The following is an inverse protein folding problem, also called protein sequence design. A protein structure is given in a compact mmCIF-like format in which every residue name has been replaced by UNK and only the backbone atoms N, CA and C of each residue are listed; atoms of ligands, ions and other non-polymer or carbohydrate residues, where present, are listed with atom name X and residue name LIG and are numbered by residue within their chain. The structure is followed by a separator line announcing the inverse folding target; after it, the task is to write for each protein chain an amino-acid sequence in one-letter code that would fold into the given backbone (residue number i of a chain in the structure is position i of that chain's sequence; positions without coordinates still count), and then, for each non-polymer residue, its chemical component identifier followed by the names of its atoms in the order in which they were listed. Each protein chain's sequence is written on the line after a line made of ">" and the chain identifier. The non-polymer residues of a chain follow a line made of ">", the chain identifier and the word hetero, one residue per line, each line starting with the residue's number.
data_IF_836498758252
#
_entry.id   IF_836498758252
#
_cell.length_a   1.000
_cell.length_b   1.000
_cell.length_c   1.000
_cell.angle_alpha   90.00
_cell.angle_beta   90.00
_cell.angle_gamma   90.00
#
_symmetry.space_group_name_H-M   'P 1'
#
loop_
_entity.id
_entity.type
_entity.pdbx_description
1 polymer ?
#
# COMPACT_ATOMS: atom_id res chain seq x y z
N UNK A 1 -3.95 -19.63 51.72
CA UNK A 1 -3.97 -19.90 50.73
C UNK A 1 -4.88 -19.10 50.18
N UNK A 2 -6.01 -18.54 50.82
CA UNK A 2 -6.85 -17.49 50.23
C UNK A 2 -5.98 -16.16 49.77
N UNK A 3 -5.33 -15.60 51.07
CA UNK A 3 -4.84 -14.37 50.61
C UNK A 3 -3.44 -14.28 49.82
N UNK A 4 -3.18 -15.22 49.21
CA UNK A 4 -1.96 -15.17 47.77
C UNK A 4 -2.79 -15.21 47.09
N UNK A 5 -3.58 -15.58 46.53
CA UNK A 5 -4.87 -14.94 45.53
C UNK A 5 -5.11 -13.82 45.10
N UNK A 6 -5.43 -13.47 46.46
CA UNK A 6 -6.26 -11.86 46.67
C UNK A 6 -4.90 -10.80 46.29
N UNK A 7 -3.88 -11.25 46.28
CA UNK A 7 -2.54 -10.09 46.69
C UNK A 7 -2.26 -10.22 44.60
N UNK A 8 -2.53 -11.75 44.51
CA UNK A 8 -1.51 -11.65 42.88
C UNK A 8 -2.80 -10.87 42.04
N UNK A 9 -4.31 -11.16 42.36
CA UNK A 9 -5.52 -10.39 41.43
C UNK A 9 -5.12 -8.85 41.40
N UNK A 10 -4.53 -8.36 42.31
CA UNK A 10 -5.06 -6.87 42.90
C UNK A 10 -3.30 -6.37 42.37
N UNK A 11 -2.60 -6.79 42.28
CA UNK A 11 -1.21 -6.83 41.33
C UNK A 11 -1.41 -6.57 39.68
N UNK A 12 -2.52 -8.05 39.50
CA UNK A 12 -2.76 -7.40 37.74
C UNK A 12 -3.90 -6.71 37.66
N UNK A 13 -4.73 -6.12 38.80
CA UNK A 13 -5.60 -5.21 38.17
C UNK A 13 -5.05 -3.31 38.46
N UNK A 14 -4.03 -3.65 39.32
CA UNK A 14 -2.87 -2.00 38.77
C UNK A 14 -2.57 -2.14 37.05
N UNK A 15 -2.34 -2.53 36.59
CA UNK A 15 -1.25 -2.75 35.33
C UNK A 15 -2.87 -2.34 34.04
N UNK A 16 -3.94 -2.63 34.61
CA UNK A 16 -4.76 -2.09 33.15
C UNK A 16 -5.03 -0.73 33.42
N UNK A 17 -4.89 0.23 34.39
CA UNK A 17 -5.19 2.03 33.86
C UNK A 17 -3.65 2.20 33.33
N UNK A 18 -3.18 1.69 32.38
CA UNK A 18 -2.86 3.16 31.10
C UNK A 18 -3.59 3.38 30.65
N UNK A 19 -4.43 4.44 31.02
CA UNK A 19 -5.06 5.24 30.21
C UNK A 19 -3.91 5.74 28.80
N UNK A 20 -4.30 4.79 27.46
CA UNK A 20 -3.66 5.69 26.14
C UNK A 20 -4.76 6.43 25.82
N UNK A 21 -3.84 7.94 26.53
CA UNK A 21 -4.17 9.07 25.96
C UNK A 21 -3.80 8.89 24.01
N UNK A 22 -5.28 8.57 23.36
CA UNK A 22 -4.83 8.91 22.30
C UNK A 22 -4.86 10.04 21.94
N UNK A 23 -3.94 10.98 21.51
CA UNK A 23 -3.62 12.09 21.32
C UNK A 23 -4.99 12.07 19.44
N UNK A 24 -6.02 11.93 19.67
CA UNK A 24 -6.53 12.13 18.04
C UNK A 24 -6.44 13.23 17.73
N UNK A 25 -4.77 13.91 17.30
CA UNK A 25 -4.59 14.78 16.29
C UNK A 25 -4.82 14.34 14.97
N UNK A 26 -6.20 15.11 14.33
CA UNK A 26 -6.32 14.85 13.02
C UNK A 26 -5.22 14.76 12.52
N UNK A 27 -5.51 13.45 11.48
CA UNK A 27 -4.20 13.36 10.21
C UNK A 27 -4.28 13.89 9.09
N UNK A 28 -4.77 15.16 9.43
CA UNK A 28 -4.52 16.17 8.20
C UNK A 28 -3.08 16.57 7.39
N UNK A 29 -2.59 16.26 6.55
CA UNK A 29 -1.24 16.47 5.69
C UNK A 29 -0.60 15.32 6.03
N UNK A 30 -0.19 14.36 6.48
CA UNK A 30 0.82 13.86 6.61
C UNK A 30 1.47 13.18 5.62
N UNK A 31 2.27 13.36 4.71
CA UNK A 31 2.87 12.21 3.69
C UNK A 31 2.20 10.52 4.08
N UNK A 32 2.28 10.09 3.31
CA UNK A 32 2.07 8.69 2.93
C UNK A 32 1.19 7.92 1.97
N UNK A 33 0.59 6.70 2.29
CA UNK A 33 -0.30 6.27 1.68
C UNK A 33 -1.40 5.55 2.71
N UNK A 34 -2.87 6.26 2.23
CA UNK A 34 -3.86 5.92 3.30
C UNK A 34 -4.13 4.59 2.34
N UNK A 35 -4.96 3.68 2.44
CA UNK A 35 -5.00 2.64 1.57
C UNK A 35 -6.59 2.43 1.82
N UNK A 36 -7.24 2.79 0.31
CA UNK A 36 -9.26 3.17 0.10
C UNK A 36 -9.60 1.82 -0.57
N UNK A 37 -9.40 0.50 0.09
CA UNK A 37 -9.41 -0.79 -0.29
C UNK A 37 -10.75 -0.87 -0.29
N UNK A 38 -11.30 -1.15 -1.21
CA UNK A 38 -12.94 -1.91 -1.87
C UNK A 38 -13.48 -0.60 -2.35
N UNK A 39 -12.72 0.28 -2.26
CA UNK A 39 -13.48 2.30 -3.16
C UNK A 39 -13.27 1.98 -4.26
N UNK A 40 -13.91 3.02 -5.23
CA UNK A 40 -13.94 3.10 -6.46
C UNK A 40 -13.62 4.07 -6.98
N UNK A 41 -12.69 4.14 -8.00
CA UNK A 41 -12.58 6.03 -8.66
C UNK A 41 -13.61 6.39 -8.74
N UNK A 42 -13.72 7.42 -9.23
CA UNK A 42 -14.90 8.49 -9.73
C UNK A 42 -14.58 8.36 -11.35
N UNK A 43 -16.27 8.55 -11.26
CA UNK A 43 -16.29 8.62 -13.34
C UNK A 43 -16.24 9.93 -14.06
N UNK A 44 -15.42 11.18 -13.22
CA UNK A 44 -15.48 12.39 -13.65
C UNK A 44 -13.97 12.82 -13.81
N UNK A 45 -13.25 11.97 -13.37
CA UNK A 45 -11.70 12.21 -13.61
C UNK A 45 -11.56 12.22 -15.07
N UNK A 46 -10.57 13.01 -15.56
CA UNK A 46 -10.77 13.25 -17.12
C UNK A 46 -8.93 14.38 -17.09
N UNK A 47 -8.22 13.39 -17.44
CA UNK A 47 -6.48 13.60 -18.05
C UNK A 47 -6.48 13.37 -19.27
N UNK A 48 -5.23 14.23 -19.40
CA UNK A 48 -4.75 13.97 -20.99
C UNK A 48 -3.68 13.40 -21.04
N UNK A 49 -3.89 12.06 -22.39
CA UNK A 49 -2.34 11.14 -22.90
C UNK A 49 -1.66 12.20 -23.40
N UNK A 50 -1.05 11.34 -24.16
CA UNK A 50 0.76 11.70 -24.63
C UNK A 50 0.37 12.47 -25.86
N UNK A 51 -0.78 13.03 -25.90
CA UNK A 51 -1.08 13.49 -27.65
C UNK A 51 -2.22 14.76 -27.65
N UNK A 52 -2.27 14.75 -26.27
CA UNK A 52 -3.52 15.87 -25.80
C UNK A 52 -5.09 15.64 -25.76
N UNK A 53 -5.10 14.60 -26.10
CA UNK A 53 -6.63 13.38 -26.25
C UNK A 53 -6.71 13.65 -24.34
N UNK A 54 -8.41 14.48 -24.37
CA UNK A 54 -9.13 13.86 -23.51
C UNK A 54 -9.80 12.67 -23.04
N UNK A 55 -8.79 12.21 -21.70
CA UNK A 55 -9.42 10.75 -21.57
C UNK A 55 -10.18 10.97 -19.85
N UNK A 56 -11.67 10.09 -20.10
CA UNK A 56 -11.90 10.06 -18.80
C UNK A 56 -11.16 8.37 -18.39
N UNK A 57 -10.80 8.84 -17.35
CA UNK A 57 -9.49 8.16 -16.93
C UNK A 57 -10.39 6.50 -16.54
N UNK A 58 -11.74 6.30 -15.93
CA UNK A 58 -13.01 5.10 -15.32
C UNK A 58 -12.96 4.55 -16.92
N UNK A 59 -13.33 5.41 -17.73
CA UNK A 59 -13.56 4.47 -19.01
C UNK A 59 -12.68 3.82 -19.72
N UNK A 60 -11.34 4.66 -19.73
CA UNK A 60 -10.36 3.74 -20.33
C UNK A 60 -10.12 2.82 -19.41
N UNK A 61 -10.75 2.15 -18.60
CA UNK A 61 -10.26 0.73 -17.43
C UNK A 61 -11.22 -0.13 -18.32
N UNK A 62 -10.44 -0.75 -19.07
CA UNK A 62 -11.22 -1.89 -19.45
C UNK A 62 -10.98 -3.56 -18.76
N UNK A 63 -9.21 -3.32 -17.92
CA UNK A 63 -8.94 -4.49 -17.64
C UNK A 63 -8.44 -4.34 -16.23
N UNK A 64 -7.89 -5.28 -15.57
CA UNK A 64 -6.43 -5.01 -14.27
C UNK A 64 -6.05 -4.07 -14.94
N UNK A 65 -5.87 -2.65 -13.58
CA UNK A 65 -5.20 -1.83 -14.18
C UNK A 65 -4.05 -1.35 -12.96
N UNK A 66 -2.57 -1.58 -13.60
CA UNK A 66 -1.35 -1.04 -13.18
C UNK A 66 -1.39 0.46 -12.67
N UNK A 67 -1.91 1.08 -11.79
CA UNK A 67 -1.86 3.00 -11.40
C UNK A 67 -0.59 3.10 -10.97
N UNK A 68 -0.15 3.89 -11.50
CA UNK A 68 1.76 4.24 -10.85
C UNK A 68 2.08 6.04 -11.04
N UNK A 69 1.53 6.70 -9.44
CA UNK A 69 1.74 8.17 -9.57
C UNK A 69 3.16 9.11 -9.21
N UNK A 70 3.23 9.59 -10.30
CA UNK A 70 4.82 9.79 -10.21
C UNK A 70 4.53 11.52 -10.79
N UNK A 71 5.81 12.31 -10.31
CA UNK A 71 6.24 13.44 -11.76
C UNK A 71 7.25 12.99 -12.39
N UNK A 72 6.95 13.43 -13.54
CA UNK A 72 7.98 13.79 -14.76
C UNK A 72 9.42 13.28 -14.55
N UNK A 73 9.43 14.92 -14.23
CA UNK A 73 10.72 15.88 -13.70
C UNK A 73 11.10 15.52 -12.63
N UNK A 74 10.85 14.52 -11.46
CA UNK A 74 11.13 13.93 -10.60
C UNK A 74 12.82 13.33 -10.90
N UNK A 75 13.80 14.26 -9.87
CA UNK A 75 15.16 14.08 -9.84
C UNK A 75 15.29 12.82 -8.88
N UNK A 76 14.47 12.45 -8.09
CA UNK A 76 14.90 10.99 -7.06
C UNK A 76 14.08 9.72 -7.54
N UNK A 77 13.06 9.39 -6.76
CA UNK A 77 12.00 8.20 -6.72
C UNK A 77 11.68 7.91 -7.91
N UNK A 78 11.28 8.78 -8.77
CA UNK A 78 10.21 8.28 -9.87
C UNK A 78 10.61 7.52 -10.54
N UNK A 79 12.38 7.73 -11.44
CA UNK A 79 13.07 6.95 -11.87
C UNK A 79 13.48 5.71 -11.72
N UNK A 80 13.52 5.24 -10.30
CA UNK A 80 13.52 4.03 -9.89
C UNK A 80 12.68 3.08 -9.90
N UNK A 81 11.37 3.80 -9.48
CA UNK A 81 10.24 3.50 -9.33
C UNK A 81 9.74 3.03 -11.03
N UNK A 82 9.54 3.65 -11.81
CA UNK A 82 9.39 3.21 -12.98
C UNK A 82 10.31 2.48 -13.63
N UNK A 83 11.85 2.13 -13.26
CA UNK A 83 13.03 1.34 -13.86
C UNK A 83 12.18 -0.57 -12.98
N UNK A 84 11.68 -0.48 -11.85
CA UNK A 84 11.22 -1.13 -10.89
C UNK A 84 10.09 -2.00 -11.41
N UNK A 85 9.21 -1.00 -12.05
CA UNK A 85 8.24 -1.61 -12.58
C UNK A 85 8.15 -2.08 -13.97
N UNK A 86 9.01 -2.05 -14.92
CA UNK A 86 9.31 -1.80 -15.86
C UNK A 86 10.32 -3.39 -16.15
N UNK A 87 11.14 -3.43 -15.06
CA UNK A 87 11.51 -4.87 -14.54
C UNK A 87 10.66 -6.01 -13.94
N UNK A 88 10.06 -5.66 -13.29
CA UNK A 88 8.43 -6.50 -13.00
C UNK A 88 7.75 -6.95 -13.56
N UNK A 89 7.58 -5.88 -14.91
CA UNK A 89 6.41 -6.68 -15.95
C UNK A 89 7.59 -7.09 -16.69
N UNK A 90 8.44 -7.27 -17.50
CA UNK A 90 9.52 -8.08 -18.33
C UNK A 90 9.65 -9.19 -18.08
N UNK A 91 9.58 -9.54 -15.91
CA UNK A 91 9.87 -10.65 -15.73
C UNK A 91 8.82 -11.20 -15.32
N UNK A 92 7.52 -11.13 -15.64
CA UNK A 92 5.98 -11.78 -15.03
C UNK A 92 5.65 -12.24 -16.47
N UNK A 93 4.96 -13.68 -16.17
CA UNK A 93 4.31 -14.06 -16.89
C UNK A 93 2.78 -13.76 -17.50
N UNK A 94 2.34 -13.13 -16.87
CA UNK A 94 1.32 -12.12 -17.24
C UNK A 94 1.79 -11.11 -18.10
N UNK A 95 0.40 -10.86 -19.16
CA UNK A 95 0.94 -10.45 -20.49
C UNK A 95 0.63 -9.01 -21.06
N UNK A 96 1.17 -7.77 -20.90
CA UNK A 96 0.72 -6.35 -20.82
C UNK A 96 0.12 -5.97 -22.41
N UNK A 97 -1.45 -5.52 -22.31
CA UNK A 97 -2.29 -5.45 -23.12
C UNK A 97 -3.29 -6.86 -23.02
N UNK A 98 -2.77 -7.38 -23.12
CA UNK A 98 -4.04 -8.92 -22.90
C UNK A 98 -4.81 -9.02 -21.35
N UNK A 99 -3.69 -9.21 -20.45
CA UNK A 99 -4.41 -9.69 -19.03
C UNK A 99 -4.24 -8.46 -18.19
N UNK A 100 -3.74 -7.37 -18.48
CA UNK A 100 -3.72 -5.83 -17.61
C UNK A 100 -3.10 -5.48 -18.43
N UNK A 101 -3.40 -3.92 -17.85
CA UNK A 101 -2.82 -2.43 -18.69
C UNK A 101 -2.17 -1.52 -17.48
N UNK A 102 -1.44 -0.32 -18.13
CA UNK A 102 -0.81 0.61 -16.86
C UNK A 102 -0.95 2.05 -17.40
N UNK A 103 -1.18 2.31 -16.23
CA UNK A 103 -2.01 3.98 -16.17
C UNK A 103 -0.66 4.50 -15.51
N UNK A 104 0.39 5.57 -15.87
CA UNK A 104 1.35 6.53 -15.34
C UNK A 104 0.93 7.77 -14.94
N UNK A 105 0.50 8.25 -14.22
CA UNK A 105 -0.46 9.74 -14.26
C UNK A 105 0.73 10.56 -13.23
N UNK A 106 0.80 11.89 -14.04
CA UNK A 106 1.85 12.36 -13.29
C UNK A 106 0.85 13.51 -12.16
N UNK A 107 1.15 13.68 -10.98
CA UNK A 107 1.03 14.40 -10.28
C UNK A 107 1.46 15.99 -10.46
N UNK A 108 2.22 16.30 -10.74
CA UNK A 108 2.27 17.99 -11.18
C UNK A 108 1.61 18.10 -12.58
N UNK A 109 0.41 19.13 -11.95
CA UNK A 109 -0.22 19.85 -12.95
C UNK A 109 0.88 21.07 -13.53
N UNK A 110 1.83 21.01 -13.27
CA UNK A 110 2.88 22.53 -14.51
C UNK A 110 3.32 21.27 -15.37
N UNK A 111 2.87 19.73 -15.39
CA UNK A 111 3.90 19.14 -16.61
C UNK A 111 2.91 18.83 -17.65
N UNK A 112 2.99 18.59 -19.02
CA UNK A 112 2.76 18.99 -19.85
C UNK A 112 2.71 17.40 -20.65
N UNK A 113 1.44 17.11 -21.77
CA UNK A 113 1.82 16.24 -22.54
C UNK A 113 3.24 15.34 -23.20
N UNK A 114 3.79 16.50 -23.96
CA UNK A 114 5.04 16.30 -24.43
C UNK A 114 6.59 15.37 -23.85
N UNK A 115 5.96 15.48 -22.54
CA UNK A 115 6.72 15.40 -21.47
C UNK A 115 6.41 13.77 -21.01
N UNK A 116 5.36 13.59 -20.94
CA UNK A 116 4.29 12.38 -20.70
C UNK A 116 5.32 11.42 -22.01
N UNK A 117 5.33 11.91 -23.06
CA UNK A 117 5.14 11.59 -24.75
C UNK A 117 7.00 11.01 -24.36
N UNK A 118 7.78 11.78 -23.87
CA UNK A 118 9.16 11.77 -23.67
C UNK A 118 9.89 10.42 -22.65
N UNK A 119 8.62 10.24 -21.94
CA UNK A 119 8.65 9.23 -21.10
C UNK A 119 7.78 7.69 -21.13
N UNK A 120 7.29 8.33 -21.58
CA UNK A 120 6.66 6.86 -22.65
C UNK A 120 7.68 6.27 -23.30
N UNK A 121 8.20 6.70 -24.08
CA UNK A 121 9.13 6.32 -25.32
C UNK A 121 10.37 6.04 -24.69
N UNK A 122 10.78 6.46 -23.06
CA UNK A 122 12.17 6.11 -22.30
C UNK A 122 11.39 4.43 -21.80
N UNK A 123 10.68 4.28 -21.17
CA UNK A 123 10.13 3.19 -20.20
C UNK A 123 9.62 2.62 -21.30
N UNK A 124 8.88 2.18 -22.21
CA UNK A 124 8.71 1.22 -23.17
C UNK A 124 9.31 0.38 -23.40
N UNK A 125 10.38 0.90 -23.66
CA UNK A 125 11.76 0.09 -24.75
C UNK A 125 12.21 -0.56 -23.38
N UNK A 126 11.90 -1.12 -22.52
CA UNK A 126 12.43 -1.47 -21.26
C UNK A 126 11.74 -2.51 -21.15
N UNK A 127 10.28 -3.22 -21.62
CA UNK A 127 10.16 -4.14 -21.31
C UNK A 127 9.24 -4.84 -23.32
N UNK A 128 10.09 -6.27 -23.05
CA UNK A 128 10.68 -6.82 -24.43
C UNK A 128 9.35 -7.39 -24.70
N UNK A 129 8.10 -7.72 -24.09
CA UNK A 129 6.91 -8.23 -24.38
C UNK A 129 5.44 -7.75 -24.21
N UNK A 130 4.92 -8.23 -24.48
CA UNK A 130 3.34 -7.27 -24.50
C UNK A 130 3.08 -6.20 -25.34
N UNK A 131 1.94 -5.09 -25.45
CA UNK A 131 1.56 -4.19 -26.10
C UNK A 131 1.85 -2.85 -25.07
N UNK A 132 3.24 -2.76 -24.96
CA UNK A 132 3.64 -1.66 -24.39
C UNK A 132 3.43 -0.07 -24.94
N UNK A 133 3.07 -0.10 -26.19
CA UNK A 133 2.27 1.05 -27.22
C UNK A 133 1.40 1.31 -26.68
N UNK A 134 0.62 0.72 -26.57
CA UNK A 134 -1.39 1.20 -26.54
C UNK A 134 -1.53 0.64 -24.97
N UNK A 135 -0.93 -0.12 -24.23
CA UNK A 135 -1.62 -0.99 -23.06
C UNK A 135 -0.70 0.19 -21.54
N UNK A 136 0.33 0.74 -22.06
CA UNK A 136 0.93 1.18 -21.05
C UNK A 136 0.72 2.57 -21.57
N UNK A 137 0.10 3.53 -20.78
CA UNK A 137 -0.87 4.95 -21.00
C UNK A 137 -0.35 5.75 -20.07
N UNK A 138 0.27 7.06 -20.81
CA UNK A 138 1.26 8.14 -19.05
C UNK A 138 0.23 9.45 -19.50
N UNK A 139 0.31 9.72 -18.77
CA UNK A 139 -1.83 10.85 -18.61
C UNK A 139 -0.72 12.09 -17.81
N UNK A 140 -1.13 13.45 -18.06
CA UNK A 140 -1.00 14.69 -17.30
C UNK A 140 -2.08 15.17 -17.24
N UNK A 141 -2.60 16.31 -16.02
CA UNK A 141 -3.85 16.33 -15.45
C UNK A 141 -3.95 17.78 -15.44
N UNK A 142 -4.91 18.85 -14.57
CA UNK A 142 -4.98 19.64 -14.22
C UNK A 142 -4.98 19.61 -12.61
N UNK A 143 -4.83 20.46 -11.54
CA UNK A 143 -4.51 20.51 -10.55
C UNK A 143 -5.79 19.98 -10.04
N UNK A 144 -7.47 20.36 -10.13
CA UNK A 144 -8.11 19.68 -9.21
C UNK A 144 -8.39 17.83 -9.65
N UNK A 145 -8.36 17.82 -11.17
CA UNK A 145 -8.40 16.27 -11.55
C UNK A 145 -7.49 15.58 -10.59
N UNK A 146 -6.23 16.09 -10.85
CA UNK A 146 -5.16 15.12 -10.04
C UNK A 146 -5.44 15.13 -8.64
N UNK A 147 -5.63 16.30 -7.20
CA UNK A 147 -6.08 16.53 -6.36
C UNK A 147 -7.24 15.31 -5.70
N UNK A 148 -8.17 15.35 -7.09
CA UNK A 148 -9.08 14.23 -6.69
C UNK A 148 -9.17 12.65 -6.80
N UNK A 149 -8.09 12.89 -7.68
CA UNK A 149 -7.66 11.31 -7.90
C UNK A 149 -6.62 11.30 -6.61
N UNK A 150 -5.84 11.72 -6.11
CA UNK A 150 -4.47 11.25 -5.27
C UNK A 150 -5.57 11.37 -4.02
N UNK A 151 -6.66 11.85 -3.74
CA UNK A 151 -7.38 11.54 -2.55
C UNK A 151 -8.56 10.37 -2.77
N UNK A 152 -9.01 10.11 -3.84
CA UNK A 152 -9.74 8.82 -3.63
C UNK A 152 -8.74 7.64 -3.82
N UNK A 153 -7.29 7.75 -4.00
CA UNK A 153 -6.67 6.53 -3.79
C UNK A 153 -5.58 6.69 -2.72
N UNK A 154 -5.88 7.44 -1.87
CA UNK A 154 -5.46 8.09 -0.54
C UNK A 154 -3.58 7.81 -0.47
N UNK A 155 -3.38 9.01 -1.77
CA UNK A 155 -1.67 9.19 -2.11
C UNK A 155 -1.53 10.63 -1.43
N UNK A 156 -0.95 10.48 -0.68
CA UNK A 156 -0.89 12.34 0.06
C UNK A 156 0.98 12.33 -0.59
N UNK A 157 0.92 13.74 -1.36
CA UNK A 157 2.18 14.37 -1.27
C UNK A 157 2.40 15.61 -0.89
N UNK A 158 3.50 15.86 -0.82
CA UNK A 158 3.86 17.05 -0.46
C UNK A 158 4.64 17.91 -0.88
N UNK A 159 4.46 19.06 -1.31
CA UNK A 159 4.96 20.16 -2.37
C UNK A 159 6.04 20.51 -1.45
N UNK A 160 7.50 21.01 -1.83
CA UNK A 160 8.54 21.59 -1.05
C UNK A 160 9.49 22.18 -2.24
N UNK A 161 9.34 23.04 -2.25
CA UNK A 161 9.61 24.46 -3.44
C UNK A 161 9.32 23.84 -4.75
N UNK A 162 10.12 23.31 -5.55
CA UNK A 162 9.80 23.03 -6.86
C UNK A 162 9.68 21.61 -6.94
N UNK A 163 10.33 20.81 -5.98
CA UNK A 163 10.20 19.02 -5.53
C UNK A 163 8.54 18.78 -4.82
N UNK A 164 8.46 17.60 -5.11
CA UNK A 164 7.93 16.82 -4.49
C UNK A 164 8.20 15.55 -3.72
N UNK A 165 7.69 15.99 -2.10
CA UNK A 165 7.79 14.51 -1.28
C UNK A 165 6.61 13.24 -1.32
N UNK A 166 6.77 12.12 -1.53
CA UNK A 166 5.67 11.24 -2.07
C UNK A 166 6.50 9.67 -1.97
N UNK A 167 5.60 9.10 -1.74
CA UNK A 167 5.33 7.85 -1.28
C UNK A 167 6.00 7.37 -2.49
N UNK A 168 6.14 5.84 -2.68
CA UNK A 168 6.26 5.01 -3.77
C UNK A 168 5.74 3.46 -3.58
N UNK A 169 4.72 3.52 -4.35
CA UNK A 169 3.51 2.57 -4.67
C UNK A 169 2.91 2.13 -5.74
N UNK A 170 2.82 1.25 -6.15
CA UNK A 170 1.76 0.87 -7.50
C UNK A 170 0.30 0.73 -7.00
N UNK A 171 -1.11 0.76 -7.21
CA UNK A 171 -2.09 1.13 -7.06
C UNK A 171 -2.79 0.13 -8.01
N UNK A 172 -3.09 -1.12 -7.58
CA UNK A 172 -3.82 -2.10 -8.55
C UNK A 172 -5.14 -1.61 -8.34
N UNK A 173 -6.39 -1.33 -9.55
CA UNK A 173 -7.73 -1.03 -10.07
C UNK A 173 -8.20 -2.13 -10.86
N UNK A 174 -9.87 -2.65 -10.45
CA UNK A 174 -10.41 -3.93 -11.39
C UNK A 174 -10.69 -3.19 -12.19
N UNK A 175 -11.09 -4.01 -13.65
CA UNK A 175 -11.63 -3.32 -14.24
C UNK A 175 -12.66 -2.16 -14.25
N UNK A 176 -13.60 -2.61 -13.42
CA UNK A 176 -14.65 -1.28 -12.91
C UNK A 176 -14.56 -0.14 -12.06
N UNK A 177 -13.01 0.10 -12.23
CA UNK A 177 -12.35 0.74 -10.91
C UNK A 177 -12.08 0.85 -9.96
N UNK A 178 -12.48 -0.46 -9.23
CA UNK A 178 -12.09 -0.78 -7.69
C UNK A 178 -10.86 -0.92 -7.19
N UNK A 179 -10.27 -0.12 -5.81
CA UNK A 179 -8.90 0.07 -5.49
C UNK A 179 -8.60 -1.33 -5.22
N UNK A 180 -8.04 -2.80 -5.29
CA UNK A 180 -7.97 -3.76 -5.03
C UNK A 180 -6.66 -3.95 -3.97
N UNK A 181 -5.53 -3.65 -4.44
CA UNK A 181 -4.27 -3.60 -3.62
C UNK A 181 -3.26 -2.31 -4.23
N UNK A 182 -2.49 -1.93 -2.73
CA UNK A 182 -0.93 -1.53 -2.92
C UNK A 182 0.12 -2.14 -2.87
N UNK A 183 1.03 -1.90 -3.75
CA UNK A 183 1.85 -2.66 -3.78
C UNK A 183 3.18 -1.55 -3.48
N UNK A 184 4.20 -1.54 -2.64
CA UNK A 184 4.87 -0.79 -1.58
C UNK A 184 6.22 -1.15 -2.24
N UNK A 185 6.84 0.31 -2.60
CA UNK A 185 8.10 -0.14 -3.29
C UNK A 185 8.53 1.08 -4.39
N UNK A 186 9.63 1.44 -3.82
CA UNK A 186 10.57 2.63 -5.01
C UNK A 186 11.83 2.16 -5.59
N UNK A 187 11.92 0.88 -6.07
CA UNK A 187 13.10 0.33 -6.95
C UNK A 187 12.87 -0.94 -7.76
N UNK A 188 12.09 -1.73 -6.77
CA UNK A 188 11.90 -3.19 -6.89
C UNK A 188 10.75 -3.44 -6.16
N UNK A 189 9.45 -4.14 -7.36
CA UNK A 189 8.75 -5.02 -7.36
C UNK A 189 8.85 -6.23 -7.83
N UNK A 190 7.99 -7.31 -6.77
CA UNK A 190 8.67 -8.75 -7.12
C UNK A 190 7.33 -9.56 -8.12
N UNK A 191 8.25 -9.43 -9.63
CA UNK A 191 6.94 -10.23 -10.81
C UNK A 191 6.12 -10.70 -10.37
N UNK A 192 6.06 -11.92 -8.68
CA UNK A 192 5.37 -12.99 -8.36
C UNK A 192 4.18 -12.10 -7.95
N UNK A 193 4.19 -10.88 -6.57
CA UNK A 193 3.62 -9.84 -6.33
C UNK A 193 2.85 -9.11 -7.54
N UNK A 194 3.28 -8.53 -8.56
CA UNK A 194 2.44 -8.03 -9.72
C UNK A 194 1.52 -8.67 -9.92
N UNK A 195 1.98 -9.93 -10.45
CA UNK A 195 0.61 -11.52 -11.03
C UNK A 195 0.04 -11.65 -10.27
N UNK A 196 0.08 -11.68 -8.78
CA UNK A 196 -1.03 -12.10 -7.58
C UNK A 196 -1.84 -10.36 -8.22
N UNK A 197 -1.63 -9.42 -7.13
CA UNK A 197 -2.21 -8.46 -7.57
C UNK A 197 -3.22 -7.79 -8.76
N UNK A 198 -2.28 -8.66 -10.14
CA UNK A 198 -3.38 -8.13 -11.32
C UNK A 198 -4.57 -9.11 -11.65
N UNK A 199 -3.75 -10.76 -10.58
CA UNK A 199 -5.29 -11.96 -10.78
C UNK A 199 -6.26 -11.28 -9.67
N UNK A 200 -5.87 -11.01 -9.54
CA UNK A 200 -6.35 -10.24 -7.62
C UNK A 200 -7.73 -9.45 -8.43
N UNK A 201 -6.98 -8.31 -9.02
CA UNK A 201 -7.87 -6.91 -9.83
C UNK A 201 -8.82 -7.63 -10.66
N UNK A 202 -8.30 -8.46 -11.15
CA UNK A 202 -9.33 -9.22 -12.75
C UNK A 202 -10.95 -9.63 -12.00
N UNK A 203 -10.24 -10.66 -11.24
CA UNK A 203 -11.76 -10.83 -10.11
C UNK A 203 -12.11 -10.14 -9.39
N UNK A 204 -12.11 -8.25 -9.04
CA UNK A 204 -12.03 -7.54 -8.43
C UNK A 204 -12.43 -7.85 -6.98
N UNK A 205 -11.33 -8.75 -6.31
CA UNK A 205 -11.01 -8.83 -4.99
C UNK A 205 -9.74 -8.15 -4.58
N UNK A 206 -10.21 -7.48 -3.19
CA UNK A 206 -9.27 -7.00 -2.37
C UNK A 206 -8.21 -8.14 -1.78
N UNK A 207 -7.15 -8.07 -1.89
CA UNK A 207 -6.30 -8.67 -1.47
C UNK A 207 -5.47 -7.81 -0.24
N UNK A 208 -5.55 -8.19 0.94
CA UNK A 208 -4.37 -7.81 1.89
C UNK A 208 -3.30 -7.20 1.08
N UNK A 209 -2.45 -6.05 1.48
CA UNK A 209 -1.59 -5.37 1.48
C UNK A 209 -0.90 -6.15 1.66
N UNK A 210 0.56 -6.76 1.28
CA UNK A 210 1.14 -8.35 1.28
C UNK A 210 1.97 -7.91 3.15
N UNK A 211 1.90 -6.76 3.36
CA UNK A 211 2.39 -5.89 4.52
C UNK A 211 1.92 -5.82 5.67
N UNK A 212 0.69 -6.61 6.37
CA UNK A 212 -0.05 -6.06 7.53
C UNK A 212 1.24 -7.36 8.39
N UNK A 213 2.00 -8.10 8.19
CA UNK A 213 2.39 -8.81 9.23
C UNK A 213 3.85 -7.56 8.92
N UNK A 214 4.33 -7.65 7.73
CA UNK A 214 5.61 -6.98 7.69
C UNK A 214 5.40 -5.47 8.36
N UNK A 215 4.61 -4.98 7.84
CA UNK A 215 4.09 -3.65 8.73
C UNK A 215 4.06 -3.48 10.02
N UNK A 216 3.63 -4.29 10.47
CA UNK A 216 3.58 -4.66 12.01
C UNK A 216 4.90 -5.11 12.54
N UNK A 217 6.14 -5.47 12.09
CA UNK A 217 7.06 -6.23 12.24
C UNK A 217 7.92 -4.93 11.83
N UNK A 218 7.49 -3.88 10.83
CA UNK A 218 8.51 -2.73 10.39
C UNK A 218 8.22 -1.79 9.65
N UNK A 219 8.21 -0.42 10.56
CA UNK A 219 7.61 0.56 9.87
C UNK A 219 8.40 1.13 8.66
N UNK A 220 8.28 2.32 8.08
CA UNK A 220 8.47 2.79 6.83
C UNK A 220 9.03 3.96 7.41
N UNK A 221 10.77 3.92 7.55
CA UNK A 221 11.21 5.17 7.38
C UNK A 221 11.00 6.19 6.29
N UNK A 222 10.99 6.68 6.49
CA UNK A 222 10.79 8.04 5.43
C UNK A 222 11.92 8.87 5.38
N UNK A 223 12.07 9.24 6.16
CA UNK A 223 13.69 9.97 5.69
C UNK A 223 14.91 8.90 5.28
N UNK A 224 15.11 8.01 6.26
CA UNK A 224 15.72 6.95 5.58
C UNK A 224 15.13 6.29 4.10
N UNK A 225 14.92 5.71 3.77
CA UNK A 225 13.71 5.28 2.84
C UNK A 225 13.98 4.02 2.86
N UNK A 226 14.09 3.26 4.03
CA UNK A 226 14.19 2.31 4.73
C UNK A 226 13.18 1.53 5.16
N UNK A 227 12.69 0.41 5.53
CA UNK A 227 12.10 -0.39 6.33
C UNK A 227 12.55 -0.25 8.10
N UNK A 228 12.71 0.37 9.04
CA UNK A 228 12.62 -0.11 10.60
C UNK A 228 12.08 -1.40 11.05
N UNK A 229 12.68 -2.25 11.74
CA UNK A 229 12.12 -3.06 12.71
C UNK A 229 11.47 -2.66 13.93
N UNK A 230 10.44 -2.90 14.27
CA UNK A 230 9.71 -1.91 15.28
C UNK A 230 9.62 -2.57 16.20
N UNK A 231 10.54 -2.60 17.01
CA UNK A 231 10.89 -3.58 18.20
C UNK A 231 9.55 -2.88 19.46
N UNK A 232 8.96 -2.10 19.87
CA UNK A 232 7.85 -1.89 20.39
C UNK A 232 6.45 -3.23 20.19
N UNK A 233 6.24 -3.31 18.59
CA UNK A 233 4.40 -3.88 18.18
C UNK A 233 5.44 -5.57 18.48
N UNK A 234 6.77 -5.41 18.07
CA UNK A 234 6.91 -7.54 18.18
C UNK A 234 7.29 -7.65 19.81
N UNK A 235 8.02 -7.22 20.44
CA UNK A 235 8.18 -7.14 21.76
C UNK A 235 6.50 -7.23 22.80
N UNK A 236 5.50 -6.27 22.17
CA UNK A 236 4.24 -5.87 23.02
C UNK A 236 3.51 -7.59 22.67
N UNK A 237 3.76 -7.97 21.60
CA UNK A 237 2.95 -9.07 20.82
C UNK A 237 3.68 -10.45 21.69
N UNK A 238 4.99 -10.26 22.17
CA UNK A 238 5.80 -11.44 22.55
C UNK A 238 5.48 -11.44 24.25
N UNK A 239 5.15 -10.92 24.77
CA UNK A 239 4.98 -10.66 26.22
C UNK A 239 3.54 -11.12 26.30
N UNK A 240 2.43 -10.30 25.22
CA UNK A 240 1.15 -11.09 25.59
C UNK A 240 1.13 -12.05 25.51
N UNK A 241 1.55 -13.00 24.17
CA UNK A 241 1.81 -14.62 24.23
C UNK A 241 2.39 -15.64 25.38
N UNK A 242 3.37 -14.61 25.56
CA UNK A 242 4.03 -15.72 26.82
C UNK A 242 2.90 -15.42 28.08
N UNK A 243 2.47 -14.58 28.75
CA UNK A 243 1.54 -13.99 29.21
C UNK A 243 0.37 -14.78 29.19
N UNK A 244 -0.28 -15.24 28.07
CA UNK A 244 -1.64 -16.15 27.99
C UNK A 244 -1.27 -17.65 27.80
N UNK A 245 0.15 -17.75 27.82
CA UNK A 245 0.76 -19.48 27.41
C UNK A 245 0.62 -19.47 29.12
N UNK A 246 1.05 -19.06 29.90
CA UNK A 246 1.47 -18.47 31.51
C UNK A 246 0.25 -19.43 32.11
N UNK A 247 -0.77 -18.51 31.83
CA UNK A 247 -2.62 -18.57 32.39
C UNK A 247 -2.83 -19.77 32.10
N UNK A 248 -2.62 -19.87 30.73
CA UNK A 248 -3.32 -21.44 30.31
C UNK A 248 -2.41 -22.18 30.78
N UNK A 249 -0.94 -22.46 31.14
CA UNK A 249 -0.41 -23.70 31.66
C UNK A 249 -1.16 -23.47 33.53
N UNK A 250 -1.21 -22.62 33.79
CA UNK A 250 -2.21 -22.49 35.21
C UNK A 250 -3.66 -22.82 35.55
N UNK A 251 -4.32 -22.75 34.71
CA UNK A 251 -5.32 -22.96 34.48
C UNK A 251 -5.48 -24.47 34.22
N UNK A 252 -4.72 -24.91 33.15
CA UNK A 252 -4.73 -26.44 33.06
C UNK A 252 -4.45 -26.89 34.06
N UNK A 253 -3.17 -26.54 34.94
CA UNK A 253 -2.60 -27.44 36.22
C UNK A 253 -3.55 -27.21 37.25
N UNK A 254 -4.50 -25.72 37.77
CA UNK A 254 -5.03 -26.13 38.67
C UNK A 254 -6.35 -27.16 38.52
N UNK A 255 -7.11 -27.16 37.07
CA UNK A 255 -8.33 -28.47 36.77
C UNK A 255 -7.11 -29.59 36.93
N UNK A 256 -6.34 -30.23 36.88
CA UNK A 256 -5.67 -31.59 36.71
C UNK A 256 -5.71 -31.75 38.79
N UNK A 257 -4.96 -30.85 39.94
CA UNK A 257 -5.42 -30.86 40.53
C UNK A 257 -6.45 -30.84 41.73
N UNK A 258 -7.30 -29.86 41.20
CA UNK A 258 -8.81 -30.32 41.60
C UNK A 258 -9.48 -31.71 41.47
N UNK A 259 -9.43 -32.23 40.22
CA UNK A 259 -10.04 -33.34 39.98
C UNK A 259 -9.30 -34.93 40.30
N UNK A 260 -8.31 -34.42 41.19
CA UNK A 260 -7.28 -35.33 42.21
C UNK A 260 -7.87 -35.14 43.29
N UNK A 261 -8.23 -34.01 43.77
CA UNK A 261 -8.69 -33.72 45.46
C UNK A 261 -9.81 -34.30 45.31
N UNK A 262 -10.79 -34.71 43.71
CA UNK A 262 -12.55 -34.86 44.13
C UNK A 262 -12.29 -36.22 44.06
N UNK A 263 -10.81 -37.21 43.73
CA UNK A 263 -11.11 -38.85 43.97
C UNK A 263 -10.34 -39.19 45.09
N UNK A 264 -10.23 -38.84 46.03
CA UNK A 264 -10.20 -38.70 47.79
C UNK A 264 -10.94 -38.66 48.42
#
# INVERSE_FOLDING_TARGET
>A
MKHLAFFTFSILMSFISVTVFSNDSEPDNQLGIYEHLDEYISDDLVFRDEFYNEINLKNAIDKPTVLCLVYYECPGICSPLLNGLADAMDKTDVELGKDYQVFTISFSHTEKPPLALKKKKTYTKLVSHGDTENSWKFFTGDSLTIHKLLNEVGFKVKKEGKEYIHPGSLIMLSPEGKITRYLYGSTYFLPFDLKMAIVEAAKGQSGPTINIVLNYCFSYDPEGNKYVFNITNVSGSSIILIAAALLFGLIISNRKRNKEISKV
#
